data_IF_596999360455
#
_entry.id   IF_596999360455
#
_cell.length_a   1.000
_cell.length_b   1.000
_cell.length_c   1.000
_cell.angle_alpha   90.00
_cell.angle_beta   90.00
_cell.angle_gamma   90.00
#
_symmetry.space_group_name_H-M   'P 1'
#
loop_
_entity.id
_entity.type
_entity.pdbx_description
1 polymer ?
#
# COMPACT_ATOMS: atom_id res chain seq x y z
N UNK A 1 -3.59 13.39 1.90
CA UNK A 1 -3.03 13.59 0.33
C UNK A 1 -3.94 15.57 0.60
N UNK A 2 -2.88 15.97 0.12
CA UNK A 2 -3.04 17.86 0.29
C UNK A 2 -3.16 17.58 -1.07
N UNK A 3 -4.00 18.53 -1.08
CA UNK A 3 -3.86 19.03 -2.97
C UNK A 3 -3.36 20.64 -3.08
N UNK A 4 -2.95 21.12 -3.74
CA UNK A 4 -1.93 22.55 -3.72
C UNK A 4 -3.02 23.02 -5.18
N UNK A 5 -3.48 24.05 -5.08
CA UNK A 5 -4.23 24.91 -6.05
C UNK A 5 -3.90 26.11 -6.32
N UNK A 6 -4.27 26.94 -6.94
CA UNK A 6 -4.45 28.46 -7.25
C UNK A 6 -4.93 28.88 -7.74
N UNK A 7 -5.56 30.04 -7.16
CA UNK A 7 -6.88 30.63 -6.67
C UNK A 7 -7.24 31.45 -8.42
N UNK A 8 -8.33 32.44 -8.98
CA UNK A 8 -8.34 33.33 -9.54
C UNK A 8 -7.82 34.89 -9.24
N UNK A 9 -7.27 34.75 -7.96
CA UNK A 9 -6.24 36.04 -7.79
C UNK A 9 -4.91 36.25 -7.47
N UNK A 10 -4.42 34.35 -8.21
CA UNK A 10 -3.05 34.52 -8.02
C UNK A 10 -2.99 33.72 -6.76
N UNK A 11 -3.31 33.81 -5.86
CA UNK A 11 -3.07 33.02 -4.47
C UNK A 11 -2.79 31.76 -4.73
N UNK A 12 -2.22 30.99 -3.18
CA UNK A 12 -2.76 29.67 -3.55
C UNK A 12 -2.96 29.54 -2.18
N UNK A 13 -3.52 27.66 -2.55
CA UNK A 13 -4.62 27.45 -1.48
C UNK A 13 -4.18 25.75 -1.93
N UNK A 14 -4.97 25.14 -0.89
CA UNK A 14 -4.74 24.04 0.06
C UNK A 14 -6.11 23.39 0.35
N UNK A 15 -6.24 22.09 0.12
CA UNK A 15 -7.33 21.15 0.94
C UNK A 15 -7.23 19.75 1.02
N UNK A 16 -7.51 19.03 2.16
CA UNK A 16 -7.26 17.94 2.29
C UNK A 16 -8.52 16.63 0.99
N UNK A 17 -7.72 16.18 0.05
CA UNK A 17 -8.10 15.34 -1.17
C UNK A 17 -8.62 14.01 -0.48
N UNK A 18 -7.27 13.73 0.02
CA UNK A 18 -7.52 11.98 0.61
C UNK A 18 -6.95 11.55 1.84
N UNK A 19 -7.91 10.98 2.82
CA UNK A 19 -7.63 10.62 4.00
C UNK A 19 -7.61 9.41 4.39
N UNK A 20 -6.88 8.83 4.98
CA UNK A 20 -7.29 7.30 5.40
C UNK A 20 -7.54 7.39 6.83
N UNK A 21 -8.66 7.34 7.46
CA UNK A 21 -9.30 7.09 8.66
C UNK A 21 -8.40 6.05 9.87
N UNK A 22 -7.71 6.20 10.85
CA UNK A 22 -7.80 5.45 11.73
C UNK A 22 -8.70 4.87 12.49
N UNK A 23 -8.06 3.45 12.83
CA UNK A 23 -8.86 2.56 12.93
C UNK A 23 -8.91 1.83 14.45
N UNK A 24 -9.81 2.12 15.07
CA UNK A 24 -9.73 1.68 16.86
C UNK A 24 -9.19 0.20 16.89
N UNK A 25 -8.84 -0.24 17.44
CA UNK A 25 -7.93 -1.20 17.95
C UNK A 25 -7.37 -1.97 19.44
N UNK A 26 -7.65 -3.20 19.17
CA UNK A 26 -7.74 -4.00 20.59
C UNK A 26 -5.95 -4.53 20.50
N UNK A 27 -5.60 -4.73 21.69
CA UNK A 27 -4.02 -5.00 22.14
C UNK A 27 -2.93 -4.47 20.51
N UNK A 28 -3.13 -3.30 20.63
CA UNK A 28 -2.22 -2.23 20.15
C UNK A 28 -1.70 -1.37 21.15
N UNK A 29 -0.60 -0.90 21.24
CA UNK A 29 0.19 0.00 21.89
C UNK A 29 -0.64 1.45 21.83
N UNK A 30 -1.79 2.14 21.20
CA UNK A 30 -2.20 3.00 21.17
C UNK A 30 -4.00 2.53 20.78
N UNK A 31 -4.53 3.46 21.41
CA UNK A 31 -6.17 3.31 21.10
C UNK A 31 -6.55 2.84 19.37
N UNK A 32 -6.04 3.71 18.66
CA UNK A 32 -6.08 3.84 17.29
C UNK A 32 -4.62 3.49 16.24
N UNK A 33 -5.15 2.82 15.61
CA UNK A 33 -4.25 2.15 14.22
C UNK A 33 -4.10 3.90 12.93
N UNK A 34 -3.14 4.45 12.81
CA UNK A 34 -3.03 5.01 11.47
C UNK A 34 -3.05 3.88 10.64
N UNK A 35 -3.39 4.39 9.24
CA UNK A 35 -2.82 3.39 7.74
C UNK A 35 -1.67 3.40 7.93
N UNK A 36 -0.69 4.46 8.45
CA UNK A 36 0.71 4.61 7.73
C UNK A 36 0.89 4.76 6.33
N UNK A 37 0.27 5.72 5.75
CA UNK A 37 1.01 5.86 4.25
C UNK A 37 2.31 5.82 4.32
N UNK A 38 3.28 4.95 3.47
CA UNK A 38 4.08 5.02 3.37
C UNK A 38 4.39 5.25 1.75
N UNK A 39 3.61 5.30 1.27
CA UNK A 39 4.38 5.37 -0.01
C UNK A 39 3.00 5.79 -1.38
N UNK A 40 2.99 6.60 -2.19
CA UNK A 40 2.03 6.54 -3.06
C UNK A 40 2.68 6.92 -4.39
N UNK A 41 1.75 6.91 -5.78
CA UNK A 41 2.29 7.48 -7.06
C UNK A 41 0.81 7.69 -7.65
N UNK A 42 1.37 8.08 -8.66
CA UNK A 42 0.04 8.27 -9.87
C UNK A 42 0.08 7.63 -11.23
N UNK A 43 -0.89 7.22 -11.96
CA UNK A 43 -1.01 6.53 -13.33
C UNK A 43 -0.02 7.48 -14.14
N UNK A 44 0.30 6.89 -15.30
CA UNK A 44 0.47 8.10 -16.36
C UNK A 44 0.01 8.89 -17.19
N UNK A 45 -1.71 7.78 -17.00
CA UNK A 45 -2.51 9.17 -17.73
C UNK A 45 -3.30 10.14 -16.79
N UNK A 46 -2.80 10.62 -15.72
CA UNK A 46 -3.05 11.40 -14.37
C UNK A 46 -4.36 10.86 -13.88
N UNK A 47 -4.81 9.40 -14.24
CA UNK A 47 -6.50 8.90 -13.75
C UNK A 47 -6.55 8.88 -12.41
N UNK A 48 -5.53 7.69 -12.06
CA UNK A 48 -5.43 7.15 -10.74
C UNK A 48 -4.22 7.23 -9.86
N UNK A 49 -4.60 7.64 -8.74
CA UNK A 49 -3.93 7.83 -7.34
C UNK A 49 -3.79 6.35 -6.89
N UNK A 50 -2.45 5.82 -6.06
CA UNK A 50 -2.26 4.45 -5.86
C UNK A 50 -1.68 4.98 -4.19
N UNK A 51 -2.27 4.59 -3.04
CA UNK A 51 -1.40 4.79 -1.84
C UNK A 51 -1.10 2.99 -0.96
N UNK A 52 -0.21 3.27 -0.30
CA UNK A 52 0.01 1.87 0.21
C UNK A 52 -0.07 1.91 1.95
N UNK A 53 -0.96 1.32 2.54
CA UNK A 53 -1.03 1.86 4.50
C UNK A 53 -0.23 0.41 4.80
N UNK A 54 0.94 0.82 5.31
CA UNK A 54 1.75 -0.32 5.55
C UNK A 54 1.22 -1.19 6.96
N UNK A 55 0.00 -0.30 8.37
CA UNK A 55 0.01 -0.69 9.34
C UNK A 55 -1.21 -1.54 9.58
N UNK A 56 -2.20 -0.41 8.43
CA UNK A 56 -3.37 -1.48 8.09
C UNK A 56 -3.31 -2.62 6.97
N UNK A 57 -2.52 -2.84 6.19
CA UNK A 57 -2.05 -3.78 4.92
C UNK A 57 -2.87 -3.98 3.96
N UNK A 58 -3.01 -2.64 3.40
CA UNK A 58 -4.15 -2.40 2.28
C UNK A 58 -2.87 -1.56 1.11
N UNK A 59 -3.35 -2.13 -0.02
CA UNK A 59 -3.11 -0.66 -0.97
C UNK A 59 -4.81 -0.39 -1.22
N UNK A 60 -4.35 0.76 -2.02
CA UNK A 60 -6.15 1.79 -2.11
C UNK A 60 -5.58 2.09 -3.66
N UNK A 61 -6.56 2.45 -4.54
CA UNK A 61 -6.87 2.86 -5.63
C UNK A 61 -7.64 4.06 -5.85
N UNK A 62 -7.09 5.33 -6.16
CA UNK A 62 -8.69 6.56 -5.98
C UNK A 62 -8.58 7.11 -7.73
N UNK A 63 -10.09 7.21 -8.21
CA UNK A 63 -9.99 7.59 -9.39
C UNK A 63 -9.33 9.42 -8.82
N UNK A 64 -8.83 9.69 -10.20
CA UNK A 64 -8.91 11.24 -9.77
C UNK A 64 -8.80 12.15 -10.81
N UNK A 65 -9.46 11.58 -11.49
CA UNK A 65 -9.91 12.82 -12.97
C UNK A 65 -10.68 14.25 -12.76
N UNK A 66 -11.18 13.92 -11.26
CA UNK A 66 -11.28 14.99 -10.34
C UNK A 66 -10.60 15.30 -9.58
N UNK A 67 -9.06 15.39 -9.34
CA UNK A 67 -8.33 16.06 -8.63
C UNK A 67 -8.60 16.78 -6.97
N UNK A 68 -9.79 17.23 -7.10
CA UNK A 68 -10.38 18.15 -5.89
C UNK A 68 -11.33 16.82 -5.00
N UNK A 69 -11.99 15.68 -6.09
CA UNK A 69 -13.08 15.03 -5.00
C UNK A 69 -12.51 13.45 -5.87
N UNK A 70 -11.28 13.09 -4.97
CA UNK A 70 -10.98 11.52 -4.93
C UNK A 70 -11.61 10.24 -4.82
N UNK A 71 -12.13 9.67 -6.12
CA UNK A 71 -12.69 8.46 -5.14
C UNK A 71 -12.23 7.05 -5.56
N UNK A 72 -12.59 6.51 -3.88
CA UNK A 72 -11.78 4.98 -3.91
C UNK A 72 -12.51 4.28 -5.11
N UNK A 73 -11.62 3.61 -5.44
CA UNK A 73 -12.04 2.73 -6.65
C UNK A 73 -11.33 1.59 -6.63
N UNK A 74 -10.46 1.05 -6.00
CA UNK A 74 -10.53 -0.35 -5.43
C UNK A 74 -9.48 -0.08 -4.47
N UNK A 75 -9.66 -0.91 -3.87
CA UNK A 75 -9.22 -1.56 -2.50
C UNK A 75 -8.12 -3.00 -2.06
N UNK A 76 -7.08 -3.66 -1.65
CA UNK A 76 -6.59 -4.76 -1.57
C UNK A 76 -5.87 -5.02 -0.13
N UNK A 77 -6.04 -6.01 0.09
CA UNK A 77 -5.61 -6.75 1.89
C UNK A 77 -4.20 -7.72 1.36
N UNK A 78 -2.97 -7.12 1.44
CA UNK A 78 -1.76 -7.86 1.10
C UNK A 78 -1.03 -7.72 1.85
N UNK A 79 -1.45 -7.47 3.92
CA UNK A 79 -0.89 -7.79 4.71
C UNK A 79 -1.16 -7.26 6.28
N UNK A 80 -0.41 -6.74 6.65
CA UNK A 80 -1.03 -5.54 7.83
C UNK A 80 -0.92 -6.50 9.28
N UNK A 81 -1.27 -5.69 9.86
CA UNK A 81 -1.30 -5.97 11.71
C UNK A 81 -3.10 -6.85 12.33
N UNK A 82 -4.09 -6.29 11.07
CA UNK A 82 -5.07 -6.25 11.51
C UNK A 82 -5.07 -7.84 10.89
N UNK A 83 -4.47 -8.32 10.17
CA UNK A 83 -4.66 -10.02 9.73
C UNK A 83 -5.02 -10.65 10.11
N UNK A 84 -5.99 -11.45 9.67
CA UNK A 84 -6.54 -12.84 10.45
C UNK A 84 -5.45 -13.83 10.93
N UNK A 85 -5.45 -14.20 12.04
CA UNK A 85 -4.32 -14.66 13.27
C UNK A 85 -3.14 -14.03 14.11
N UNK A 86 -3.85 -12.24 13.79
CA UNK A 86 -2.90 -11.29 14.22
C UNK A 86 -3.02 -11.45 16.04
N UNK A 87 -2.01 -10.52 16.29
CA UNK A 87 -2.79 -10.03 18.01
C UNK A 87 -3.67 -9.51 18.05
N UNK A 88 -3.92 -8.20 16.65
CA UNK A 88 -4.32 -6.63 17.02
C UNK A 88 -5.68 -7.06 16.19
N UNK A 89 -6.59 -6.74 16.72
CA UNK A 89 -8.40 -6.81 16.62
C UNK A 89 -8.80 -5.37 16.26
N UNK A 90 -9.63 -5.00 15.13
CA UNK A 90 -9.95 -3.59 14.61
C UNK A 90 -11.34 -3.37 15.10
N UNK A 91 -11.59 -2.40 15.82
CA UNK A 91 -13.03 -2.51 16.10
C UNK A 91 -14.00 -1.69 14.93
N UNK A 92 -15.15 -2.39 14.53
CA UNK A 92 -16.60 -1.65 13.65
C UNK A 92 -17.08 -0.67 14.75
N UNK A 93 -18.07 0.04 13.58
CA UNK A 93 -18.91 1.17 14.24
C UNK A 93 -20.05 0.72 15.11
N UNK A 94 -19.97 -0.45 14.83
CA UNK A 94 -21.17 -1.10 16.22
C UNK A 94 -20.73 -1.69 17.72
N UNK A 95 -19.05 -1.69 17.30
CA UNK A 95 -18.72 -1.99 18.83
C UNK A 95 -17.76 -3.67 18.63
N UNK A 96 -18.19 -4.51 17.34
CA UNK A 96 -18.06 -5.61 17.22
C UNK A 96 -16.10 -5.27 16.64
N UNK A 97 -15.78 -6.70 16.89
CA UNK A 97 -13.74 -7.01 16.41
C UNK A 97 -14.52 -7.28 15.10
N UNK A 98 -13.20 -7.36 14.33
CA UNK A 98 -12.70 -7.45 13.00
C UNK A 98 -11.35 -7.90 12.85
N UNK A 99 -10.60 -9.10 11.99
CA UNK A 99 -9.72 -8.72 11.06
C UNK A 99 -9.73 -9.17 9.90
N UNK A 100 -9.22 -8.48 8.67
CA UNK A 100 -9.17 -9.19 7.46
C UNK A 100 -8.30 -10.28 7.13
N UNK A 101 -9.14 -11.08 6.23
CA UNK A 101 -8.19 -12.54 4.90
C UNK A 101 -7.33 -12.03 4.18
N UNK A 102 -6.30 -12.11 4.31
CA UNK A 102 -4.93 -11.93 3.46
C UNK A 102 -4.77 -13.21 2.87
N UNK A 103 -4.74 -13.09 1.39
CA UNK A 103 -3.92 -14.52 0.47
C UNK A 103 -2.92 -14.73 0.76
N UNK A 104 -2.98 -16.33 0.30
CA UNK A 104 -1.57 -16.98 0.17
C UNK A 104 -1.16 -17.08 -1.03
N UNK A 105 -0.09 -16.80 -1.06
CA UNK A 105 0.76 -16.74 -2.59
C UNK A 105 1.11 -17.68 -2.66
N UNK A 106 1.33 -18.65 -3.72
CA UNK A 106 1.55 -19.95 -3.94
C UNK A 106 2.32 -20.77 -2.73
N UNK A 107 1.42 -20.61 -2.12
CA UNK A 107 1.74 -21.41 -0.14
C UNK A 107 2.29 -20.38 0.80
N UNK A 108 3.11 -19.44 0.20
CA UNK A 108 3.59 -18.51 1.23
C UNK A 108 2.47 -17.68 1.78
N UNK A 109 2.50 -17.36 3.19
CA UNK A 109 2.04 -16.49 4.14
C UNK A 109 3.01 -15.04 3.45
N UNK A 110 1.78 -14.11 3.18
CA UNK A 110 2.41 -12.53 3.19
C UNK A 110 2.58 -11.83 4.80
N UNK A 111 3.50 -11.47 4.58
CA UNK A 111 4.23 -10.74 6.01
C UNK A 111 4.48 -9.39 5.66
N UNK A 112 4.43 -9.13 7.26
CA UNK A 112 4.57 -7.23 7.00
C UNK A 112 3.21 -6.82 6.34
N UNK A 113 3.09 -4.87 6.35
CA UNK A 113 2.49 -4.95 5.39
C UNK A 113 3.15 -3.96 4.14
N UNK A 114 2.20 -3.71 3.02
CA UNK A 114 2.63 -2.93 1.80
C UNK A 114 3.11 -1.64 2.13
N UNK A 115 4.51 -1.53 1.49
CA UNK A 115 5.34 -0.36 1.59
C UNK A 115 5.81 0.42 0.10
N UNK A 116 6.42 0.18 -0.59
CA UNK A 116 6.96 0.66 -1.65
C UNK A 116 6.47 -0.04 -2.71
N UNK A 117 5.73 1.26 -3.61
CA UNK A 117 4.64 0.39 -5.04
C UNK A 117 5.29 0.78 -5.76
N UNK A 118 4.86 0.43 -7.38
CA UNK A 118 5.25 0.30 -8.47
C UNK A 118 4.56 0.05 -9.19
N UNK A 119 3.95 0.87 -10.01
CA UNK A 119 2.91 0.62 -11.57
C UNK A 119 3.46 0.72 -12.88
N UNK A 120 3.11 -0.44 -13.53
CA UNK A 120 3.84 -0.80 -14.80
C UNK A 120 3.56 1.02 -15.57
N UNK A 121 3.67 1.07 -16.88
CA UNK A 121 3.53 1.88 -17.78
C UNK A 121 2.03 1.68 -18.29
N UNK A 122 1.98 0.79 -18.30
CA UNK A 122 0.14 0.93 -19.31
C UNK A 122 -0.55 0.49 -18.24
N UNK A 123 -0.39 0.75 -16.74
CA UNK A 123 -0.94 1.09 -15.96
C UNK A 123 -1.99 -0.62 -15.12
N UNK A 124 -1.63 -1.16 -15.70
CA UNK A 124 -2.14 -3.08 -15.62
C UNK A 124 -1.36 -3.66 -14.45
N UNK A 125 -0.45 -3.08 -14.11
CA UNK A 125 0.42 -4.01 -12.53
C UNK A 125 0.57 -2.98 -11.72
N UNK A 126 0.65 -3.28 -11.02
CA UNK A 126 0.89 -2.61 -9.41
C UNK A 126 1.95 -3.38 -8.90
N UNK A 127 3.19 -3.33 -8.81
CA UNK A 127 4.07 -4.73 -7.42
C UNK A 127 3.97 -3.79 -6.57
N UNK A 128 4.25 -4.39 -5.20
CA UNK A 128 4.49 -3.99 -3.94
C UNK A 128 5.80 -4.75 -3.30
N UNK A 129 6.64 -3.64 -2.42
CA UNK A 129 7.59 -4.55 -1.59
C UNK A 129 6.63 -4.40 -0.31
N UNK A 130 7.08 -4.91 1.08
CA UNK A 130 6.78 -4.57 2.23
C UNK A 130 7.84 -4.33 3.20
N UNK A 131 9.38 -3.97 3.24
CA UNK A 131 10.35 -3.06 4.07
C UNK A 131 9.80 -1.83 4.12
N UNK A 132 9.85 -1.43 5.42
CA UNK A 132 9.87 0.36 5.70
C UNK A 132 11.16 0.28 5.89
N UNK A 133 12.04 0.19 6.93
CA UNK A 133 13.28 0.29 7.71
C UNK A 133 13.13 -0.70 8.89
N UNK A 134 14.49 -1.32 8.65
CA UNK A 134 14.92 -2.49 9.53
C UNK A 134 14.67 -2.28 10.86
N UNK A 135 14.58 -1.02 11.79
CA UNK A 135 13.99 -0.87 12.97
C UNK A 135 12.61 -1.38 12.77
N UNK A 136 11.74 0.23 12.39
CA UNK A 136 10.52 -0.17 12.40
C UNK A 136 9.92 -1.51 12.16
N UNK A 137 10.67 -2.29 11.01
CA UNK A 137 10.11 -3.23 10.64
C UNK A 137 10.48 -4.83 11.49
N UNK A 138 11.45 -4.41 12.52
CA UNK A 138 11.68 -5.46 13.65
C UNK A 138 10.26 -5.13 14.45
N UNK A 139 10.39 -3.88 14.95
CA UNK A 139 9.31 -3.26 15.84
C UNK A 139 7.85 -3.79 15.52
N UNK A 140 7.42 -3.83 13.86
CA UNK A 140 6.03 -3.71 14.19
C UNK A 140 5.72 -5.27 13.19
N UNK A 141 7.01 -5.78 12.73
CA UNK A 141 6.60 -6.83 12.15
C UNK A 141 8.19 -7.94 11.96
N UNK A 142 8.53 -8.32 12.99
CA UNK A 142 9.49 -8.89 13.51
C UNK A 142 9.67 -10.14 12.46
N UNK A 143 8.48 -10.63 12.18
CA UNK A 143 8.63 -12.21 10.91
C UNK A 143 9.39 -11.52 9.84
N UNK A 144 8.90 -10.23 9.18
CA UNK A 144 9.78 -9.62 8.17
C UNK A 144 11.25 -9.95 8.25
N UNK A 145 11.60 -9.53 9.47
CA UNK A 145 13.20 -9.01 9.75
C UNK A 145 13.60 -10.95 9.21
N UNK A 146 12.91 -11.82 10.39
CA UNK A 146 13.41 -13.54 10.24
C UNK A 146 13.74 -14.36 9.18
N UNK A 147 12.20 -13.73 8.74
CA UNK A 147 12.03 -14.71 6.87
C UNK A 147 11.74 -13.60 5.98
N UNK A 148 12.59 -12.82 5.73
CA UNK A 148 12.75 -11.51 4.81
C UNK A 148 11.75 -11.34 4.14
N UNK A 149 11.48 -10.05 3.29
CA UNK A 149 10.70 -9.39 2.41
C UNK A 149 10.21 -9.89 1.26
N UNK A 150 8.92 -9.66 0.38
CA UNK A 150 8.62 -10.11 -0.41
C UNK A 150 8.67 -9.06 -2.14
N UNK A 151 8.31 -9.43 -3.06
CA UNK A 151 7.31 -8.95 -4.03
C UNK A 151 6.34 -9.71 -4.34
N UNK A 152 5.16 -8.65 -3.97
CA UNK A 152 4.02 -8.99 -4.55
C UNK A 152 3.35 -8.59 -6.24
N UNK A 153 2.64 -8.84 -7.13
CA UNK A 153 1.81 -8.37 -8.10
C UNK A 153 0.46 -8.03 -7.67
N UNK A 154 0.04 -6.90 -8.07
CA UNK A 154 -1.52 -6.42 -8.25
C UNK A 154 -2.01 -6.62 -9.29
N UNK A 155 -2.75 -7.07 -10.23
CA UNK A 155 -3.16 -6.65 -11.38
C UNK A 155 -4.65 -5.99 -11.01
N UNK A 156 -4.49 -4.79 -12.14
CA UNK A 156 -5.10 -3.26 -11.73
C UNK A 156 -6.06 -3.15 -12.97
N UNK A 157 -7.66 -3.18 -12.62
CA UNK A 157 -8.73 -2.12 -13.59
C UNK A 157 -8.04 -1.12 -14.02
N UNK A 158 -7.62 -1.03 -15.04
CA UNK A 158 -7.07 0.79 -15.25
C UNK A 158 -8.47 1.74 -16.03
N UNK A 159 -9.29 0.76 -16.15
CA UNK A 159 -10.49 1.08 -16.90
C UNK A 159 -11.44 1.89 -16.05
N UNK A 160 -11.82 1.02 -15.09
CA UNK A 160 -13.13 1.21 -14.34
C UNK A 160 -12.37 1.34 -12.71
N UNK A 161 -11.15 0.95 -12.31
CA UNK A 161 -11.09 0.75 -11.03
C UNK A 161 -11.26 -0.33 -10.68
N UNK A 162 -10.29 -0.90 -9.83
CA UNK A 162 -10.46 -2.26 -9.04
C UNK A 162 -9.03 -3.10 -8.95
N UNK A 163 -8.38 -3.88 -7.75
CA UNK A 163 -7.18 -4.18 -7.87
C UNK A 163 -7.33 -5.92 -7.27
N UNK A 164 -6.45 -6.69 -7.49
CA UNK A 164 -6.68 -7.58 -7.67
C UNK A 164 -5.36 -8.59 -6.90
N UNK A 165 -5.29 -9.31 -5.91
CA UNK A 165 -3.84 -10.36 -6.01
C UNK A 165 -3.45 -10.43 -6.92
N UNK A 166 -2.53 -10.99 -7.97
CA UNK A 166 -2.00 -12.04 -8.63
C UNK A 166 -1.65 -13.44 -7.60
N UNK A 167 -2.14 -14.75 -7.91
CA UNK A 167 -1.47 -15.85 -7.21
C UNK A 167 -0.58 -16.41 -7.86
N UNK A 168 -0.32 -16.10 -9.11
CA UNK A 168 0.74 -16.71 -10.03
C UNK A 168 2.20 -15.72 -9.99
N UNK A 169 2.27 -14.61 -9.25
CA UNK A 169 3.76 -14.13 -8.57
C UNK A 169 3.65 -13.94 -7.42
N UNK A 170 5.10 -13.92 -7.09
CA UNK A 170 5.78 -13.84 -5.80
C UNK A 170 7.22 -14.40 -6.29
N UNK A 171 8.02 -13.50 -5.61
CA UNK A 171 9.30 -13.12 -5.39
C UNK A 171 9.69 -13.30 -3.68
N UNK A 172 10.61 -14.42 -3.28
CA UNK A 172 10.56 -14.40 -1.94
C UNK A 172 12.30 -13.96 -1.85
N UNK A 173 12.82 -13.31 -0.87
CA UNK A 173 14.01 -12.38 -0.17
C UNK A 173 14.49 -13.17 0.78
N UNK A 174 13.43 -14.18 1.17
CA UNK A 174 14.14 -15.08 2.35
C UNK A 174 15.12 -16.00 2.21
N UNK A 175 15.16 -16.09 1.09
CA UNK A 175 16.10 -17.22 0.27
C UNK A 175 17.45 -16.48 -0.38
N UNK A 176 17.67 -15.26 -0.17
CA UNK A 176 19.15 -14.54 -0.65
C UNK A 176 20.51 -15.31 -0.02
N UNK A 177 21.45 -15.44 -0.69
CA UNK A 177 22.79 -15.77 -0.13
C UNK A 177 23.36 -15.64 1.14
N UNK A 178 23.32 -14.60 1.38
CA UNK A 178 23.69 -13.92 2.73
C UNK A 178 22.37 -13.84 3.69
N UNK A 179 21.43 -14.82 3.72
CA UNK A 179 20.19 -14.67 4.65
C UNK A 179 19.06 -13.77 4.29
N UNK A 180 18.16 -13.41 5.59
CA UNK A 180 16.40 -12.65 4.95
C UNK A 180 16.89 -11.50 4.54
N UNK A 181 16.84 -10.89 3.30
CA UNK A 181 16.87 -9.28 2.37
C UNK A 181 15.44 -8.69 2.66
N UNK A 182 15.54 -7.34 2.84
CA UNK A 182 14.72 -6.36 3.17
C UNK A 182 14.55 -5.61 1.85
N UNK A 183 13.73 -5.68 1.38
CA UNK A 183 13.69 -4.68 0.00
C UNK A 183 12.50 -4.18 0.18
N UNK A 184 12.91 -2.62 -0.52
CA UNK A 184 12.51 -1.06 0.10
C UNK A 184 12.21 -0.77 -1.98
N UNK A 185 12.59 -0.19 -2.23
CA UNK A 185 12.23 0.35 -3.76
C UNK A 185 12.72 -0.68 -4.82
N UNK A 186 11.56 -0.66 -5.68
CA UNK A 186 11.48 -1.01 -7.21
C UNK A 186 12.11 -0.30 -8.42
N UNK A 187 12.30 -0.51 -9.61
CA UNK A 187 12.70 0.66 -10.52
C UNK A 187 12.58 -0.73 -12.11
N UNK A 188 11.87 0.04 -12.41
CA UNK A 188 11.44 -0.60 -14.12
C UNK A 188 12.65 -1.02 -15.20
N UNK A 189 13.38 -1.40 -16.05
CA UNK A 189 14.01 -1.52 -16.98
C UNK A 189 13.59 -0.28 -17.66
N UNK A 190 14.30 0.98 -18.39
CA UNK A 190 13.51 1.90 -19.19
C UNK A 190 12.23 2.99 -18.34
N UNK A 191 12.26 2.92 -17.18
CA UNK A 191 11.60 3.88 -16.78
C UNK A 191 10.13 3.85 -16.31
N UNK A 192 10.20 4.08 -15.55
CA UNK A 192 8.54 3.80 -14.62
C UNK A 192 7.35 5.34 -13.86
N UNK A 193 6.49 5.26 -13.56
CA UNK A 193 5.85 6.64 -12.77
C UNK A 193 6.18 7.52 -11.83
N UNK A 194 7.23 6.74 -11.24
CA UNK A 194 8.07 7.62 -10.16
C UNK A 194 9.84 8.13 -10.67
N UNK A 195 9.66 7.28 -11.61
CA UNK A 195 11.69 8.16 -11.95
C UNK A 195 11.98 8.80 -13.18
N UNK A 196 10.37 9.27 -13.75
CA UNK A 196 10.79 9.88 -14.96
C UNK A 196 10.29 10.97 -15.58
N UNK A 197 10.54 12.26 -15.95
CA UNK A 197 9.91 13.40 -16.07
C UNK A 197 9.75 13.80 -17.75
N UNK A 198 8.84 13.65 -18.08
CA UNK A 198 8.10 14.31 -19.14
C UNK A 198 8.06 15.86 -19.35
N UNK A 199 8.76 16.12 -20.81
CA UNK A 199 8.99 17.61 -21.20
C UNK A 199 8.16 17.72 -22.49
#
# INVERSE_FOLDING_TARGET
MVRFFKNPDDSWSHEVAVSVKSLKVKNWILPEMPGLITDFLISLDDRFLYLANWLHGDIRQYNIEDPANPKLAGQVWVGGLIRKGSSVLAEAKDGTTFQVDVPDIQGNKLRGGPQMIQLSLDGKRLYATNSLYSTWDKQFYPDLVEKGSHIIQIDVDSEKGGLSVNPNFFVDFGTEPDGPALAHEMRYPGGDCTSDIWV
#
